data_IF_256330437744
#
_entry.id   IF_256330437744
#
_cell.length_a   1.000
_cell.length_b   1.000
_cell.length_c   1.000
_cell.angle_alpha   90.00
_cell.angle_beta   90.00
_cell.angle_gamma   90.00
#
_symmetry.space_group_name_H-M   'P 1'
#
loop_
_entity.id
_entity.type
_entity.pdbx_description
1 polymer ?
#
# COMPACT_ATOMS: atom_id res chain seq x y z
N UNK A 1 22.82 -15.36 -38.97
CA UNK A 1 21.94 -16.20 -38.41
C UNK A 1 21.56 -15.27 -36.53
N UNK A 2 20.61 -14.43 -36.73
CA UNK A 2 20.15 -13.94 -35.33
C UNK A 2 19.57 -14.05 -34.66
N UNK A 3 20.48 -14.28 -33.73
CA UNK A 3 19.84 -15.01 -32.24
C UNK A 3 18.61 -13.98 -31.37
N UNK A 4 17.27 -13.84 -31.70
CA UNK A 4 16.37 -13.64 -30.64
C UNK A 4 16.17 -13.14 -29.46
N UNK A 5 16.38 -11.86 -29.22
CA UNK A 5 16.08 -11.56 -27.46
C UNK A 5 14.82 -12.05 -27.37
N UNK A 6 15.17 -12.14 -26.09
CA UNK A 6 13.38 -12.93 -25.04
C UNK A 6 13.03 -11.61 -24.96
N UNK A 7 11.30 -11.75 -25.47
CA UNK A 7 10.44 -10.24 -25.04
C UNK A 7 10.42 -10.35 -23.29
N UNK A 8 10.52 -8.76 -23.25
CA UNK A 8 10.44 -8.14 -21.58
C UNK A 8 9.16 -8.25 -21.62
N UNK A 9 8.49 -9.33 -20.35
CA UNK A 9 7.53 -9.23 -19.46
C UNK A 9 6.96 -8.16 -19.47
N UNK A 10 5.83 -7.80 -20.15
CA UNK A 10 5.01 -6.29 -19.88
C UNK A 10 3.96 -6.90 -18.57
N UNK A 11 4.09 -6.75 -17.50
CA UNK A 11 3.37 -7.06 -16.57
C UNK A 11 2.37 -5.47 -16.60
N UNK A 12 1.22 -5.54 -16.80
CA UNK A 12 -0.11 -4.65 -16.93
C UNK A 12 -1.17 -4.85 -15.82
N UNK A 13 -1.27 -3.18 -14.96
CA UNK A 13 -2.66 -2.94 -14.69
C UNK A 13 -2.89 -3.22 -13.23
N UNK A 14 -3.42 -1.99 -12.38
CA UNK A 14 -4.06 -2.57 -11.06
C UNK A 14 -4.26 -0.91 -10.17
N UNK A 15 -5.06 -0.07 -10.91
CA UNK A 15 -4.40 1.28 -10.18
C UNK A 15 -5.81 1.87 -10.66
N UNK A 16 -6.25 2.70 -9.50
CA UNK A 16 -6.64 4.04 -9.30
C UNK A 16 -6.67 5.06 -8.70
N UNK A 17 -6.44 6.75 -8.77
CA UNK A 17 -7.82 7.30 -8.45
C UNK A 17 -7.90 8.01 -9.18
N UNK A 18 -9.70 9.08 -9.20
CA UNK A 18 -9.83 10.00 -9.81
C UNK A 18 -9.79 11.62 -9.39
N UNK A 19 -9.53 12.29 -10.85
CA UNK A 19 -8.43 13.88 -10.13
C UNK A 19 -9.41 14.79 -10.58
N UNK A 20 -9.59 16.02 -9.99
CA UNK A 20 -10.73 17.12 -10.33
C UNK A 20 -9.68 18.31 -9.88
N UNK A 21 -10.34 19.59 -10.75
CA UNK A 21 -9.61 20.66 -11.10
C UNK A 21 -10.37 21.81 -9.92
N UNK A 22 -9.48 22.45 -8.95
CA UNK A 22 -9.75 23.80 -8.20
C UNK A 22 -9.43 25.19 -8.10
N UNK A 23 -10.41 26.15 -8.53
CA UNK A 23 -9.95 27.54 -8.89
C UNK A 23 -8.85 27.92 -7.95
N UNK A 24 -8.49 27.37 -6.76
CA UNK A 24 -7.69 27.97 -5.75
C UNK A 24 -7.55 27.53 -4.16
N UNK A 25 -6.40 27.32 -3.32
CA UNK A 25 -6.67 26.96 -2.02
C UNK A 25 -6.18 25.15 -1.59
N UNK A 26 -5.88 25.03 -3.10
CA UNK A 26 -4.99 23.44 -2.90
C UNK A 26 -3.84 23.44 -2.66
N UNK A 27 -3.26 22.26 -1.51
CA UNK A 27 -1.66 22.28 -1.31
C UNK A 27 -0.78 22.71 -2.39
N UNK A 28 -1.23 23.00 -3.19
CA UNK A 28 -0.02 23.06 -4.46
C UNK A 28 0.52 24.71 -4.27
N UNK A 29 0.51 25.71 -3.60
CA UNK A 29 0.74 26.87 -3.69
C UNK A 29 1.02 27.27 -1.65
N UNK A 30 0.93 25.90 -0.95
CA UNK A 30 0.94 25.91 1.03
C UNK A 30 2.77 26.33 1.08
N UNK A 31 3.51 26.07 0.12
CA UNK A 31 5.12 26.13 0.10
C UNK A 31 5.76 27.68 -0.16
N UNK A 32 5.00 28.21 -0.49
CA UNK A 32 5.23 30.02 -0.94
C UNK A 32 5.30 30.60 0.24
N UNK A 33 6.19 31.50 -0.09
CA UNK A 33 6.27 32.78 1.75
C UNK A 33 5.20 33.11 2.70
N UNK A 34 4.17 33.81 2.07
CA UNK A 34 3.38 33.60 2.66
C UNK A 34 2.72 32.66 3.65
N UNK A 35 2.54 31.38 3.60
CA UNK A 35 2.43 30.41 3.93
C UNK A 35 3.58 29.66 4.23
N UNK A 36 4.62 29.97 4.50
CA UNK A 36 5.68 29.32 4.89
C UNK A 36 6.13 30.12 6.40
N UNK A 37 5.43 31.26 6.26
CA UNK A 37 5.51 32.86 7.46
C UNK A 37 4.38 32.30 8.25
N UNK A 38 3.24 31.58 7.95
CA UNK A 38 1.97 31.78 8.69
C UNK A 38 2.56 30.05 9.65
N UNK A 39 2.79 29.15 8.82
CA UNK A 39 3.41 27.74 9.74
C UNK A 39 4.36 28.38 10.64
N UNK A 40 5.69 28.82 10.28
CA UNK A 40 6.63 29.21 11.07
C UNK A 40 5.95 30.56 12.57
N UNK A 41 5.00 30.72 12.11
CA UNK A 41 5.08 32.17 13.34
C UNK A 41 3.84 31.87 13.86
N UNK A 42 3.41 30.90 13.22
CA UNK A 42 1.78 30.64 14.38
C UNK A 42 1.63 29.40 14.19
N UNK A 43 2.28 28.61 13.81
CA UNK A 43 1.70 26.73 13.45
C UNK A 43 -0.16 26.68 12.63
N UNK A 44 0.14 27.66 12.02
CA UNK A 44 -1.34 27.21 10.87
C UNK A 44 -1.03 27.62 9.47
N UNK A 45 -1.83 27.06 8.63
CA UNK A 45 -2.11 27.32 7.55
C UNK A 45 -1.72 26.37 6.63
N UNK A 46 -1.96 25.97 5.52
CA UNK A 46 -2.02 24.50 4.72
C UNK A 46 -0.51 24.06 4.60
N UNK A 47 0.47 24.62 4.74
CA UNK A 47 1.90 23.46 5.47
C UNK A 47 1.44 22.55 6.98
N UNK A 48 0.61 23.00 7.93
CA UNK A 48 -0.06 21.67 9.05
C UNK A 48 -0.82 20.69 8.25
N UNK A 49 -1.09 20.67 6.88
CA UNK A 49 -2.02 19.58 6.43
C UNK A 49 -1.51 18.13 6.66
N UNK A 50 -2.16 17.24 6.49
CA UNK A 50 -1.56 15.45 6.46
C UNK A 50 -1.88 15.36 4.96
N UNK A 51 -2.49 16.43 4.00
CA UNK A 51 -2.58 15.28 2.80
C UNK A 51 -3.81 15.23 2.13
N UNK A 52 -3.70 14.19 3.36
CA UNK A 52 -5.37 13.45 2.78
C UNK A 52 -6.30 13.98 4.36
N UNK A 53 -7.21 15.20 3.63
CA UNK A 53 -7.88 15.85 4.31
C UNK A 53 -9.63 15.45 4.75
N UNK A 54 -9.79 14.08 4.01
CA UNK A 54 -10.93 13.32 4.31
C UNK A 54 -11.07 11.93 3.86
N UNK A 55 -11.86 11.18 4.62
CA UNK A 55 -11.77 10.02 4.57
C UNK A 55 -12.91 9.01 4.96
N UNK A 56 -13.74 8.21 3.96
CA UNK A 56 -14.59 7.49 4.16
C UNK A 56 -14.74 6.13 3.80
N UNK A 57 -15.76 4.98 5.07
CA UNK A 57 -15.90 3.72 4.18
C UNK A 57 -16.77 3.33 3.62
N UNK A 58 -16.92 2.69 2.88
CA UNK A 58 -17.64 1.86 1.97
C UNK A 58 -18.03 0.68 1.28
N UNK A 59 -18.95 -0.24 1.31
CA UNK A 59 -18.47 -1.56 0.92
C UNK A 59 -19.16 -1.68 -0.58
N UNK A 60 -18.31 -2.78 -1.13
CA UNK A 60 -18.61 -2.93 -2.44
C UNK A 60 -19.62 -3.41 -2.97
N UNK A 61 -19.98 -4.26 -1.99
CA UNK A 61 -21.48 -5.20 -2.33
C UNK A 61 -22.13 -5.10 -0.62
N UNK A 62 -23.65 -4.95 -0.93
CA UNK A 62 -24.14 -4.59 0.42
C UNK A 62 -24.06 -5.96 1.30
N UNK A 63 -23.80 -6.95 0.68
CA UNK A 63 -24.05 -8.51 1.29
C UNK A 63 -22.45 -7.90 2.78
N UNK A 64 -21.41 -7.80 2.39
CA UNK A 64 -20.27 -7.50 3.07
C UNK A 64 -20.90 -7.45 4.38
N UNK A 65 -20.07 -7.56 5.89
CA UNK A 65 -19.97 -7.83 6.81
C UNK A 65 -19.81 -6.36 7.49
N UNK A 66 -18.76 -5.93 6.64
CA UNK A 66 -17.85 -4.70 7.03
C UNK A 66 -17.36 -4.15 5.73
N UNK A 67 -17.13 -2.39 5.90
CA UNK A 67 -16.73 -1.69 4.51
C UNK A 67 -14.99 -2.46 3.90
N UNK A 68 -15.25 -2.62 2.82
CA UNK A 68 -14.07 -3.15 2.16
C UNK A 68 -13.55 -2.03 0.88
N UNK A 69 -13.89 -1.01 1.08
CA UNK A 69 -13.27 -0.13 0.30
C UNK A 69 -13.21 1.58 1.66
N UNK A 70 -12.07 2.59 1.43
CA UNK A 70 -11.69 3.29 1.97
C UNK A 70 -11.53 4.33 0.60
N UNK A 71 -12.08 5.59 1.26
CA UNK A 71 -12.43 6.36 -0.03
C UNK A 71 -11.78 7.64 0.58
N UNK A 72 -10.69 8.00 0.07
CA UNK A 72 -9.82 9.30 0.37
C UNK A 72 -10.03 10.64 -0.64
N UNK A 73 -9.72 11.31 0.35
CA UNK A 73 -10.21 12.84 -0.37
C UNK A 73 -8.65 13.67 -0.08
N UNK A 74 -7.94 14.37 -1.45
CA UNK A 74 -6.44 14.69 -0.78
C UNK A 74 -6.64 15.93 -1.86
N UNK A 75 -6.57 17.76 -1.56
CA UNK A 75 -6.74 18.56 -2.19
C UNK A 75 -4.89 19.00 -2.60
N UNK A 76 -4.31 17.89 -3.38
CA UNK A 76 -3.09 17.40 -3.43
C UNK A 76 -2.38 17.16 -4.77
N UNK A 77 -1.57 17.01 -5.21
CA UNK A 77 -1.05 16.96 -6.75
C UNK A 77 -0.69 15.81 -7.07
N UNK A 78 -1.00 14.36 -6.53
CA UNK A 78 -0.72 13.08 -6.42
C UNK A 78 -0.73 12.35 -8.15
N UNK A 79 0.47 12.52 -8.90
CA UNK A 79 0.47 12.74 -10.31
C UNK A 79 1.97 11.34 -10.28
N UNK A 80 1.56 10.22 -10.35
CA UNK A 80 3.08 9.68 -10.40
C UNK A 80 3.59 9.14 -9.64
N UNK A 81 3.36 8.98 -8.64
CA UNK A 81 4.16 8.82 -7.50
C UNK A 81 4.82 10.94 -7.09
N UNK A 82 4.45 11.62 -7.47
CA UNK A 82 4.81 12.74 -7.37
C UNK A 82 6.15 13.31 -8.77
N UNK A 83 6.04 12.34 -9.17
CA UNK A 83 7.21 11.91 -10.42
C UNK A 83 7.23 13.07 -11.42
N UNK A 84 6.06 13.83 -11.43
CA UNK A 84 4.92 15.31 -12.85
C UNK A 84 4.41 15.89 -11.91
N UNK A 85 5.36 17.63 -12.64
CA UNK A 85 4.92 18.39 -11.92
C UNK A 85 3.22 19.06 -12.43
N UNK A 86 2.63 19.27 -11.46
CA UNK A 86 1.21 19.40 -11.45
C UNK A 86 0.94 20.88 -12.41
N UNK A 87 0.21 20.68 -13.07
CA UNK A 87 0.03 22.11 -14.49
C UNK A 87 -1.39 22.81 -13.95
N UNK A 88 -2.32 22.38 -12.44
CA UNK A 88 -2.92 23.20 -12.07
C UNK A 88 -3.35 22.66 -10.49
N UNK A 89 -4.62 23.22 -9.92
CA UNK A 89 -4.53 22.74 -8.58
C UNK A 89 -4.98 21.54 -8.19
N UNK A 90 -4.86 20.42 -8.80
CA UNK A 90 -5.71 19.18 -8.59
C UNK A 90 -6.04 18.38 -7.03
N UNK A 91 -7.41 18.24 -6.75
CA UNK A 91 -7.90 17.50 -6.22
C UNK A 91 -7.70 16.12 -6.66
N UNK A 92 -7.74 14.68 -5.44
CA UNK A 92 -7.84 13.38 -5.46
C UNK A 92 -9.03 12.69 -5.03
N UNK A 93 -9.95 12.22 -5.82
CA UNK A 93 -10.86 11.36 -4.73
C UNK A 93 -10.69 9.90 -5.55
N UNK A 94 -10.12 9.43 -4.59
CA UNK A 94 -9.49 8.22 -4.14
C UNK A 94 -10.52 6.56 -4.30
N UNK A 95 -9.95 5.48 -4.67
CA UNK A 95 -10.14 4.65 -3.76
C UNK A 95 -9.21 3.52 -3.57
N UNK A 96 -9.14 3.25 -2.34
CA UNK A 96 -8.21 1.99 -1.52
C UNK A 96 -8.96 0.50 -1.16
N UNK A 97 -8.82 -0.51 -2.03
CA UNK A 97 -9.09 -1.61 -1.66
C UNK A 97 -8.46 -2.27 -0.20
N UNK A 98 -9.23 -3.02 0.97
CA UNK A 98 -9.16 -2.84 2.44
C UNK A 98 -8.77 -4.48 2.58
N UNK A 99 -9.90 -4.86 1.74
CA UNK A 99 -9.80 -6.72 1.53
C UNK A 99 -9.67 -7.26 0.67
N UNK A 100 -7.95 -7.03 -0.21
CA UNK A 100 -7.32 -7.75 -1.38
C UNK A 100 -7.52 -8.91 -1.06
N UNK A 101 -7.78 -10.01 -1.90
CA UNK A 101 -8.04 -11.63 -2.47
C UNK A 101 -6.46 -11.56 -3.27
N UNK A 102 -6.12 -10.72 -3.79
CA UNK A 102 -5.29 -11.19 -4.49
C UNK A 102 -3.88 -11.27 -3.14
N UNK A 103 -2.71 -11.81 -3.84
CA UNK A 103 -1.69 -11.84 -2.96
C UNK A 103 -0.26 -11.84 -4.03
N UNK A 104 0.54 -11.20 -3.37
CA UNK A 104 1.96 -10.97 -3.97
C UNK A 104 2.66 -12.35 -3.47
N UNK A 105 4.14 -11.70 -3.96
CA UNK A 105 5.19 -12.50 -3.43
C UNK A 105 6.59 -11.61 -3.09
N UNK A 106 7.17 -11.74 -2.52
CA UNK A 106 8.62 -11.61 -2.46
C UNK A 106 9.59 -12.40 -2.59
N UNK A 107 10.97 -12.44 -3.67
CA UNK A 107 11.75 -13.09 -3.14
C UNK A 107 13.45 -12.52 -3.25
N UNK A 108 14.53 -13.20 -2.80
CA UNK A 108 15.54 -12.98 -3.00
C UNK A 108 16.24 -13.15 -4.83
N UNK A 109 16.89 -12.21 -5.41
CA UNK A 109 17.38 -11.89 -6.54
C UNK A 109 18.78 -13.04 -6.53
N UNK A 110 19.56 -12.84 -5.49
CA UNK A 110 20.97 -13.63 -5.28
C UNK A 110 21.30 -13.67 -3.67
N UNK A 111 22.15 -14.56 -3.40
CA UNK A 111 22.82 -14.32 -2.09
C UNK A 111 23.43 -13.17 -1.81
N UNK A 112 23.54 -12.12 -2.23
CA UNK A 112 24.09 -10.86 -1.92
C UNK A 112 22.70 -9.61 -0.92
N UNK A 113 23.04 -9.68 -0.34
CA UNK A 113 22.38 -9.22 0.95
C UNK A 113 21.88 -7.53 0.42
N UNK A 114 22.93 -6.72 0.13
CA UNK A 114 22.93 -5.81 -0.94
C UNK A 114 21.63 -5.62 -2.20
N UNK A 115 21.73 -6.62 -2.21
CA UNK A 115 20.69 -7.31 -4.12
C UNK A 115 19.39 -6.34 -3.30
N UNK A 116 18.93 -6.08 -4.87
CA UNK A 116 17.36 -5.77 -4.21
C UNK A 116 16.87 -6.75 -5.17
N UNK A 117 15.70 -7.23 -4.58
CA UNK A 117 14.70 -8.60 -3.87
C UNK A 117 13.42 -7.84 -5.45
N UNK A 118 13.61 -9.18 -5.93
CA UNK A 118 12.11 -9.64 -6.87
C UNK A 118 10.98 -8.90 -6.39
N UNK A 119 10.19 -8.35 -6.29
CA UNK A 119 9.19 -7.72 -5.65
C UNK A 119 7.66 -7.97 -6.80
N UNK A 120 6.83 -9.01 -6.82
CA UNK A 120 5.82 -9.25 -7.17
C UNK A 120 4.48 -8.98 -6.71
N UNK A 121 3.76 -8.14 -6.79
CA UNK A 121 2.47 -7.84 -5.90
C UNK A 121 1.21 -8.54 -6.88
N UNK A 122 1.50 -8.39 -7.64
CA UNK A 122 0.17 -9.57 -8.24
C UNK A 122 -1.02 -8.82 -7.64
N UNK A 123 -1.71 -7.24 -8.40
CA UNK A 123 -2.61 -6.67 -8.04
C UNK A 123 -4.03 -7.06 -8.88
N UNK A 124 -4.89 -6.99 -8.26
CA UNK A 124 -5.95 -7.34 -9.00
C UNK A 124 -5.76 -9.26 -10.27
N UNK A 125 -4.91 -9.69 -9.38
CA UNK A 125 -5.06 -11.40 -9.98
C UNK A 125 -5.75 -12.48 -9.63
N UNK A 126 -6.71 -11.88 -8.60
CA UNK A 126 -7.69 -13.12 -8.30
C UNK A 126 -8.68 -13.74 -9.40
N UNK A 127 -8.70 -14.87 -9.35
CA UNK A 127 -9.40 -15.30 -10.71
C UNK A 127 -10.96 -14.96 -10.57
N UNK A 128 -11.61 -14.43 -10.15
CA UNK A 128 -13.06 -14.45 -9.88
C UNK A 128 -12.71 -12.99 -9.99
N UNK A 129 -12.13 -11.71 -10.37
CA UNK A 129 -12.20 -10.61 -10.35
C UNK A 129 -12.73 -9.98 -9.09
N UNK A 130 -12.75 -10.03 -7.85
CA UNK A 130 -13.36 -9.63 -6.59
C UNK A 130 -12.31 -7.98 -6.53
N UNK A 131 -11.38 -8.10 -6.72
CA UNK A 131 -10.85 -7.09 -5.97
C UNK A 131 -11.03 -6.08 -7.44
N UNK A 132 -11.15 -6.42 -8.55
CA UNK A 132 -11.05 -5.75 -9.91
C UNK A 132 -12.81 -5.26 -9.72
N UNK A 133 -13.51 -5.80 -9.43
CA UNK A 133 -14.90 -5.45 -9.05
C UNK A 133 -15.19 -4.70 -7.86
N UNK A 134 -14.32 -4.89 -7.07
CA UNK A 134 -14.69 -4.06 -5.77
C UNK A 134 -14.05 -2.64 -6.23
N UNK A 135 -12.63 -2.51 -6.37
CA UNK A 135 -12.38 -1.00 -7.27
C UNK A 135 -13.25 -0.11 -7.90
N UNK A 136 -13.84 -1.04 -9.09
CA UNK A 136 -14.64 -0.52 -10.18
C UNK A 136 -15.95 0.05 -9.25
N UNK A 137 -16.43 -0.44 -8.37
CA UNK A 137 -17.41 -0.16 -7.29
C UNK A 137 -17.35 1.39 -6.34
N UNK A 138 -16.18 1.00 -5.67
CA UNK A 138 -15.57 2.31 -5.26
C UNK A 138 -15.34 3.93 -6.59
N UNK A 139 -14.74 3.44 -7.57
CA UNK A 139 -14.71 4.17 -8.42
C UNK A 139 -15.77 5.12 -8.89
N UNK A 140 -17.04 4.51 -8.78
CA UNK A 140 -18.67 5.02 -9.07
C UNK A 140 -19.25 5.55 -7.75
N UNK A 141 -18.31 5.38 -6.54
CA UNK A 141 -18.70 6.36 -5.77
C UNK A 141 -18.14 7.11 -5.62
N UNK A 142 -16.37 7.47 -5.93
CA UNK A 142 -15.68 8.80 -6.38
C UNK A 142 -16.56 9.58 -7.48
N UNK A 143 -16.66 8.97 -8.67
CA UNK A 143 -17.72 9.53 -9.66
C UNK A 143 -19.14 10.43 -8.80
N UNK A 144 -20.12 9.76 -8.22
CA UNK A 144 -20.98 10.45 -7.35
C UNK A 144 -20.38 11.13 -6.79
N UNK A 145 -19.91 11.42 -5.68
CA UNK A 145 -19.68 12.25 -5.00
C UNK A 145 -18.40 13.46 -5.79
N UNK A 146 -17.96 13.38 -6.61
CA UNK A 146 -16.89 14.44 -7.35
C UNK A 146 -18.51 15.21 -8.23
N UNK A 147 -19.52 14.36 -8.85
CA UNK A 147 -20.63 14.98 -9.57
C UNK A 147 -21.82 15.43 -7.94
N UNK A 148 -21.56 15.55 -7.11
CA UNK A 148 -22.91 15.97 -6.31
C UNK A 148 -22.91 17.27 -6.24
N UNK A 149 -23.92 17.81 -5.99
CA UNK A 149 -24.20 19.74 -5.63
C UNK A 149 -23.20 20.26 -5.03
N UNK A 150 -22.76 19.90 -3.61
CA UNK A 150 -21.85 20.78 -3.40
C UNK A 150 -20.67 20.73 -3.42
N UNK A 151 -20.21 19.64 -4.30
CA UNK A 151 -18.82 19.45 -4.65
C UNK A 151 -18.78 20.06 -6.35
N UNK A 152 -19.67 19.76 -7.02
CA UNK A 152 -19.53 20.11 -8.36
C UNK A 152 -19.54 21.68 -8.91
N UNK A 153 -19.72 22.29 -7.78
CA UNK A 153 -19.48 23.65 -7.91
C UNK A 153 -17.72 24.66 -7.70
N UNK A 154 -17.70 23.28 -7.10
CA UNK A 154 -15.98 23.74 -6.98
C UNK A 154 -15.52 23.15 -7.60
N UNK A 155 -15.72 21.88 -7.91
CA UNK A 155 -14.60 20.75 -8.89
C UNK A 155 -14.58 20.99 -10.48
N UNK A 156 -13.57 21.00 -11.48
CA UNK A 156 -13.51 21.35 -12.50
C UNK A 156 -13.49 19.94 -13.20
N UNK A 157 -13.34 20.05 -14.41
CA UNK A 157 -13.30 18.28 -15.25
C UNK A 157 -12.22 18.35 -14.52
N UNK A 158 -13.23 16.01 -14.87
CA UNK A 158 -11.53 14.89 -14.57
C UNK A 158 -10.95 15.29 -15.62
N UNK A 159 -9.34 15.37 -14.96
CA UNK A 159 -8.09 15.73 -15.49
C UNK A 159 -7.56 14.48 -15.97
N UNK A 160 -7.75 13.39 -15.37
CA UNK A 160 -7.32 11.65 -15.51
C UNK A 160 -8.24 10.56 -15.07
N UNK A 161 -8.07 9.68 -15.55
CA UNK A 161 -7.72 9.42 -17.15
C UNK A 161 -8.04 10.16 -18.12
N UNK A 162 -6.93 10.07 -18.97
CA UNK A 162 -7.02 11.12 -20.59
C UNK A 162 -8.09 10.09 -21.41
N UNK A 163 -9.37 10.59 -21.87
CA UNK A 163 -10.34 9.98 -22.37
C UNK A 163 -10.32 10.80 -23.54
N UNK A 164 -11.08 10.22 -24.58
CA UNK A 164 -11.83 11.10 -25.91
C UNK A 164 -12.70 11.77 -25.08
N UNK A 165 -13.51 13.39 -25.98
CA UNK A 165 -14.88 13.88 -25.59
C UNK A 165 -15.86 12.39 -25.67
N UNK A 166 -16.75 12.45 -25.05
CA UNK A 166 -18.07 11.61 -25.13
C UNK A 166 -17.86 9.87 -25.14
N UNK A 167 -16.11 9.53 -24.74
CA UNK A 167 -16.08 8.16 -24.26
C UNK A 167 -17.15 8.29 -22.77
N UNK A 168 -17.81 6.90 -22.77
CA UNK A 168 -18.84 6.25 -21.81
C UNK A 168 -18.04 6.53 -20.20
N UNK A 169 -18.69 6.77 -19.36
CA UNK A 169 -18.60 6.60 -17.81
C UNK A 169 -17.52 5.72 -17.74
N UNK A 170 -18.36 4.53 -17.68
CA UNK A 170 -17.49 2.78 -17.37
C UNK A 170 -16.84 2.68 -17.91
N UNK A 171 -15.86 3.04 -19.17
CA UNK A 171 -15.10 2.79 -19.94
C UNK A 171 -14.09 3.64 -18.86
N UNK A 172 -14.08 5.19 -19.36
CA UNK A 172 -13.22 5.77 -18.29
C UNK A 172 -13.37 5.16 -16.82
N UNK A 173 -14.06 4.61 -16.03
CA UNK A 173 -13.39 4.19 -14.49
C UNK A 173 -12.83 2.85 -15.04
N UNK A 174 -12.90 2.30 -16.10
CA UNK A 174 -12.13 1.02 -16.55
C UNK A 174 -10.49 1.71 -16.56
N UNK A 175 -10.39 2.70 -17.76
CA UNK A 175 -9.33 3.29 -18.35
C UNK A 175 -8.44 3.87 -16.68
N UNK A 176 -9.31 4.56 -15.70
CA UNK A 176 -8.60 4.94 -14.38
C UNK A 176 -8.08 3.80 -13.94
N UNK A 177 -8.82 2.51 -13.45
CA UNK A 177 -8.22 1.78 -13.17
C UNK A 177 -7.34 0.70 -13.46
N UNK A 178 -6.93 1.05 -14.92
CA UNK A 178 -6.01 0.51 -15.66
C UNK A 178 -4.36 1.03 -15.62
N UNK A 179 -5.06 2.45 -15.39
CA UNK A 179 -3.77 3.64 -15.51
C UNK A 179 -3.07 4.32 -14.24
N UNK A 180 -4.31 4.43 -13.72
CA UNK A 180 -3.95 5.55 -12.90
C UNK A 180 -3.50 5.38 -11.04
N UNK A 181 -3.66 4.21 -10.74
CA UNK A 181 -3.33 4.38 -8.95
C UNK A 181 -2.05 3.53 -8.66
N UNK A 182 -2.24 3.01 -7.98
CA UNK A 182 -0.66 3.05 -7.20
C UNK A 182 -0.55 2.06 -5.57
N UNK A 183 0.11 1.84 -5.22
CA UNK A 183 -0.03 1.15 -3.93
C UNK A 183 0.04 2.35 -3.35
N UNK A 184 -1.33 2.48 -1.85
CA UNK A 184 -0.80 3.28 -0.44
C UNK A 184 0.57 2.98 0.39
N UNK A 185 1.39 1.86 -0.17
CA UNK A 185 2.76 1.55 0.71
C UNK A 185 2.16 0.70 2.06
N UNK A 186 1.28 -0.09 1.96
CA UNK A 186 0.93 -0.62 2.90
C UNK A 186 1.43 -2.30 2.85
N UNK A 187 2.33 -2.61 2.27
CA UNK A 187 2.78 -4.45 2.01
C UNK A 187 2.86 -4.80 3.84
N UNK A 188 2.07 -6.30 3.84
CA UNK A 188 1.83 -7.01 4.80
C UNK A 188 2.18 -8.34 4.63
N UNK A 189 2.30 -9.10 5.36
CA UNK A 189 2.28 -10.66 5.58
C UNK A 189 3.07 -11.68 4.86
N UNK A 190 4.75 -11.31 4.01
CA UNK A 190 5.46 -12.33 4.03
C UNK A 190 6.30 -13.26 4.61
N UNK A 191 5.61 -12.60 5.93
CA UNK A 191 6.52 -13.63 7.21
C UNK A 191 5.22 -13.80 8.17
N UNK A 192 3.71 -14.72 7.04
CA UNK A 192 2.93 -14.68 7.83
C UNK A 192 3.22 -15.38 9.59
N UNK A 193 2.42 -14.99 10.69
CA UNK A 193 2.87 -15.53 11.93
C UNK A 193 1.05 -16.32 11.84
N UNK A 194 1.25 -17.86 12.37
CA UNK A 194 0.63 -18.64 12.80
C UNK A 194 0.44 -20.08 12.89
N UNK A 195 -0.39 -20.82 13.22
CA UNK A 195 -0.47 -21.89 14.04
C UNK A 195 -0.43 -23.19 12.81
N UNK A 196 -0.09 -22.83 11.98
CA UNK A 196 -0.06 -23.90 10.72
C UNK A 196 1.34 -23.82 10.21
N UNK A 197 1.44 -24.87 9.66
CA UNK A 197 2.30 -25.55 8.35
C UNK A 197 3.07 -24.05 7.84
N UNK A 198 2.08 -23.62 7.11
CA UNK A 198 2.89 -22.78 6.45
C UNK A 198 2.72 -21.63 6.66
N UNK A 199 3.23 -21.17 8.06
CA UNK A 199 3.52 -19.84 8.66
C UNK A 199 4.93 -19.60 9.24
N UNK A 200 5.38 -18.83 9.00
CA UNK A 200 6.92 -18.87 9.37
C UNK A 200 7.41 -18.13 10.61
N UNK A 201 6.31 -17.93 11.65
CA UNK A 201 6.49 -17.45 13.02
C UNK A 201 5.09 -18.09 13.27
N UNK A 202 5.19 -18.17 14.51
CA UNK A 202 4.61 -18.85 15.48
C UNK A 202 3.78 -17.83 16.14
N UNK A 203 2.81 -18.04 16.96
CA UNK A 203 2.13 -16.73 17.97
C UNK A 203 2.89 -15.84 18.64
N UNK A 204 4.33 -15.99 19.18
CA UNK A 204 5.17 -15.51 20.09
C UNK A 204 6.17 -14.61 19.34
N UNK A 205 6.06 -14.73 18.21
CA UNK A 205 6.41 -14.41 17.01
C UNK A 205 7.94 -15.03 16.90
N UNK A 206 8.14 -15.95 17.12
CA UNK A 206 9.59 -16.86 16.92
C UNK A 206 9.54 -17.17 15.83
N UNK A 207 10.46 -17.41 14.79
CA UNK A 207 10.63 -17.90 13.76
C UNK A 207 10.77 -19.46 13.79
N UNK A 208 10.28 -19.44 13.32
CA UNK A 208 9.86 -21.55 12.88
C UNK A 208 11.58 -22.37 12.38
N UNK A 209 12.13 -23.28 13.45
CA UNK A 209 13.56 -23.70 12.98
C UNK A 209 14.66 -23.25 13.37
N UNK A 210 14.15 -22.00 13.84
CA UNK A 210 15.49 -21.05 14.45
C UNK A 210 14.70 -20.62 15.85
N UNK A 211 16.51 -20.86 16.84
CA UNK A 211 16.30 -20.57 18.27
C UNK A 211 16.64 -18.94 18.11
N UNK A 212 15.81 -18.33 19.27
CA UNK A 212 16.39 -16.97 19.54
C UNK A 212 16.14 -15.89 18.42
N UNK A 213 15.15 -16.40 17.45
CA UNK A 213 15.10 -15.02 16.78
C UNK A 213 13.36 -14.71 16.48
N UNK A 214 13.12 -13.68 16.41
CA UNK A 214 11.66 -13.06 16.27
C UNK A 214 12.04 -12.25 15.03
N UNK A 215 11.07 -11.91 14.62
CA UNK A 215 10.46 -10.99 13.36
C UNK A 215 9.17 -10.18 14.07
N UNK A 216 9.46 -8.80 13.81
CA UNK A 216 8.35 -7.91 14.97
C UNK A 216 8.23 -6.69 14.16
N UNK A 217 7.60 -7.03 13.02
CA UNK A 217 7.19 -5.57 11.50
C UNK A 217 5.88 -6.63 11.08
N UNK A 218 5.48 -5.83 10.33
CA UNK A 218 4.35 -5.85 9.87
C UNK A 218 4.03 -6.80 8.45
N UNK A 219 5.47 -7.84 8.28
CA UNK A 219 5.70 -8.98 7.78
C UNK A 219 4.79 -10.19 8.20
N UNK A 220 4.68 -10.11 9.55
CA UNK A 220 4.16 -11.16 10.56
C UNK A 220 2.39 -11.07 10.40
N UNK A 221 2.25 -9.99 10.31
CA UNK A 221 0.44 -9.86 9.82
C UNK A 221 -0.24 -10.72 9.16
N UNK A 222 -1.30 -11.85 9.65
CA UNK A 222 -1.86 -12.97 9.05
C UNK A 222 -3.02 -12.59 8.03
N UNK A 223 -3.44 -10.89 8.10
CA UNK A 223 -4.47 -10.73 6.96
C UNK A 223 -4.14 -8.94 7.45
N UNK A 224 -4.42 -7.54 6.38
CA UNK A 224 -4.47 -6.47 6.61
C UNK A 224 -5.67 -6.11 7.45
N UNK A 225 -5.29 -5.02 8.48
CA UNK A 225 -6.26 -4.38 8.76
C UNK A 225 -7.20 -3.63 8.02
N UNK A 226 -8.47 -3.41 8.12
CA UNK A 226 -9.34 -2.58 7.13
C UNK A 226 -8.65 -1.19 7.64
N UNK A 227 -7.62 -0.65 7.18
CA UNK A 227 -7.43 0.77 7.73
C UNK A 227 -5.89 0.97 7.34
N UNK A 228 -5.26 2.12 7.85
CA UNK A 228 -4.14 2.82 7.83
C UNK A 228 -2.92 1.65 8.30
N UNK A 229 -1.87 1.00 7.99
CA UNK A 229 -1.42 -0.13 8.90
C UNK A 229 -0.54 0.53 9.74
N UNK A 230 0.13 1.54 9.93
CA UNK A 230 0.77 2.27 10.98
C UNK A 230 0.52 2.48 12.50
N UNK A 231 -0.57 2.20 12.73
CA UNK A 231 -1.12 2.30 13.83
C UNK A 231 -1.16 0.40 14.71
N UNK A 232 -1.21 -0.45 13.69
CA UNK A 232 -0.73 -2.17 13.91
C UNK A 232 0.33 -2.49 14.06
N UNK A 233 1.34 -2.01 13.43
CA UNK A 233 2.67 -2.08 13.20
C UNK A 233 3.35 -1.81 14.75
N UNK A 234 3.24 -0.65 15.34
CA UNK A 234 3.65 0.01 16.25
C UNK A 234 3.28 -1.20 17.42
N UNK A 235 1.97 -1.45 17.62
CA UNK A 235 1.46 -2.47 18.42
C UNK A 235 2.26 -4.02 18.29
N UNK A 236 2.36 -4.46 17.14
CA UNK A 236 3.39 -5.81 17.27
C UNK A 236 4.49 -5.16 17.49
N UNK A 237 4.87 -3.83 17.28
CA UNK A 237 6.43 -3.84 17.92
C UNK A 237 6.25 -4.17 19.35
N UNK A 238 5.07 -3.16 19.90
CA UNK A 238 5.13 -3.31 21.25
C UNK A 238 5.22 -4.79 21.72
N UNK A 239 5.00 -5.37 21.37
CA UNK A 239 4.59 -7.12 21.79
C UNK A 239 5.95 -7.56 22.16
N UNK A 240 6.62 -7.62 21.05
CA UNK A 240 8.05 -7.78 21.28
C UNK A 240 9.04 -7.56 21.90
N UNK A 241 8.72 -6.21 22.60
CA UNK A 241 9.18 -5.50 24.15
C UNK A 241 9.62 -6.72 24.88
N UNK A 242 10.68 -6.90 25.25
CA UNK A 242 11.39 -7.90 26.39
C UNK A 242 10.66 -7.71 27.73
N UNK A 243 9.85 -6.67 28.08
CA UNK A 243 8.83 -6.23 29.00
C UNK A 243 7.62 -7.08 29.05
N UNK A 244 7.02 -7.17 27.71
CA UNK A 244 5.80 -7.52 27.43
C UNK A 244 5.75 -9.30 26.83
N UNK A 245 7.30 -9.19 26.88
CA UNK A 245 7.33 -11.40 26.57
C UNK A 245 7.25 -11.91 28.18
N UNK A 246 6.48 -12.55 28.22
CA UNK A 246 6.07 -13.35 29.17
C UNK A 246 7.60 -14.25 29.22
N UNK A 247 8.52 -14.15 30.33
CA UNK A 247 9.77 -15.18 30.17
C UNK A 247 9.21 -16.75 30.08
N UNK A 248 9.67 -17.55 29.05
CA UNK A 248 9.50 -18.97 29.17
C UNK A 248 10.33 -19.42 30.03
N UNK A 249 10.10 -20.27 31.03
CA UNK A 249 11.02 -20.34 31.75
C UNK A 249 12.11 -21.74 31.31
N UNK A 250 12.80 -21.30 30.94
CA UNK A 250 14.20 -22.43 30.40
C UNK A 250 15.49 -21.01 30.07
N UNK A 251 15.79 -20.46 31.05
CA UNK A 251 17.07 -19.81 30.87
C UNK A 251 18.54 -20.97 31.69
N UNK A 252 18.43 -21.19 30.61
CA UNK A 252 20.02 -21.95 29.93
C UNK A 252 20.59 -20.98 30.30
N UNK A 253 21.44 -20.94 31.09
CA UNK A 253 22.59 -19.68 31.65
C UNK A 253 24.05 -20.21 30.32
N UNK A 254 23.95 -19.55 29.12
CA UNK A 254 25.05 -19.94 28.14
C UNK A 254 26.21 -18.91 28.51
N UNK A 255 27.29 -19.47 29.32
CA UNK A 255 28.17 -18.66 29.54
C UNK A 255 29.22 -17.74 28.29
N UNK A 256 29.52 -16.91 27.84
CA UNK A 256 30.55 -16.65 26.90
C UNK A 256 31.44 -17.41 26.68
N UNK A 257 31.54 -18.24 25.32
CA UNK A 257 32.88 -18.36 25.26
C UNK A 257 33.29 -18.37 23.72
N UNK A 258 34.03 -17.69 22.80
CA UNK A 258 34.12 -16.73 22.24
C UNK A 258 35.10 -18.09 21.14
N UNK A 259 34.06 -18.45 19.78
CA UNK A 259 34.77 -19.25 18.85
C UNK A 259 34.57 -18.97 17.61
N UNK A 260 35.47 -18.64 17.17
CA UNK A 260 35.43 -18.16 15.33
C UNK A 260 35.24 -19.43 14.54
N UNK A 261 34.10 -19.70 13.83
CA UNK A 261 34.55 -21.36 12.84
C UNK A 261 33.74 -20.82 11.09
N UNK A 262 34.85 -20.65 10.99
CA UNK A 262 34.58 -20.90 8.99
C UNK A 262 33.40 -21.18 8.00
N UNK A 263 32.99 -20.23 7.49
CA UNK A 263 32.96 -20.72 6.17
C UNK A 263 32.66 -21.79 5.09
N UNK A 264 31.94 -22.89 4.93
CA UNK A 264 32.37 -23.70 4.08
C UNK A 264 31.20 -25.17 4.12
N UNK A 265 30.60 -25.17 3.07
CA UNK A 265 29.67 -26.10 2.82
C UNK A 265 28.30 -25.65 1.52
N UNK A 266 28.42 -26.88 0.52
CA UNK A 266 27.51 -26.08 -0.57
C UNK A 266 25.78 -26.34 0.11
N UNK A 267 24.48 -25.89 0.25
CA UNK A 267 23.42 -26.17 0.22
C UNK A 267 22.56 -25.97 -0.76
N UNK A 268 23.07 -27.62 -1.49
CA UNK A 268 21.58 -27.55 -2.67
C UNK A 268 20.49 -27.87 -1.86
N UNK A 269 19.51 -26.97 -1.72
CA UNK A 269 18.12 -28.11 -1.65
C UNK A 269 17.21 -26.88 -1.81
N UNK A 270 16.93 -26.46 -3.02
CA UNK A 270 15.39 -25.86 -3.60
C UNK A 270 14.16 -26.52 -3.30
N UNK A 271 14.18 -25.15 -2.24
CA UNK A 271 12.19 -25.72 -1.54
C UNK A 271 11.84 -23.92 -2.81
N UNK A 272 10.83 -24.66 -3.32
CA UNK A 272 9.66 -24.00 -4.32
C UNK A 272 9.35 -23.06 -3.12
N UNK A 273 8.62 -21.71 -2.65
CA UNK A 273 7.60 -21.29 -2.13
C UNK A 273 6.66 -20.50 -3.02
#
# INVERSE_FOLDING_TARGET
>A
MEASRPARSRAIASRSPMRVQFDGGSLFAADKIPGLVNYLLRWKGMLTSNVEEAYGFARSRPDLPLPDLEILFAPAPFFEERLVAPTAHPVVIGVVLLEPVSRGQITLRSADPAGKPVIDPRYLSDSDGIDRNAMLDGLRICAALASAPSLRSQLGPIVRPVVPPGTPDEEMLTRALEELGQTIYHPFGPCRMGRDAASVVIPDLEVRGVDELRIADASVMPAIIRGHTLGTDRREGRRSDPQHVVPSRRTARCRRTAMQAKIGGPCEEVSRI
#
